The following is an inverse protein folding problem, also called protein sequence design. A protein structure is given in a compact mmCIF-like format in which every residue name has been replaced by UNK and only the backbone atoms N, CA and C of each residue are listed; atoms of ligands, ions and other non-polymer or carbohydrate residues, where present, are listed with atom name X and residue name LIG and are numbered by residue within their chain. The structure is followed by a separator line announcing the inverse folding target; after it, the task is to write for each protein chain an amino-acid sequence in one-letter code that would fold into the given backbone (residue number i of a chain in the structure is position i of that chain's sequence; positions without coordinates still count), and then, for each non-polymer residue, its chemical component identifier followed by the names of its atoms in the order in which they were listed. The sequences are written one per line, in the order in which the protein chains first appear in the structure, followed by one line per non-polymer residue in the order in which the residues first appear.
data_IF_361299600751
#
_entry.id   IF_361299600751
#
_cell.length_a   1.000
_cell.length_b   1.000
_cell.length_c   1.000
_cell.angle_alpha   90.00
_cell.angle_beta   90.00
_cell.angle_gamma   90.00
#
_symmetry.space_group_name_H-M   'P 1'
#
loop_
_entity.id
_entity.type
_entity.pdbx_description
1 polymer ?
#
# COMPACT_ATOMS: atom_id res chain seq x y z
N UNK A 1 -17.94 -5.42 4.35
CA UNK A 1 -17.73 -5.56 3.07
C UNK A 1 -16.37 -5.83 1.89
N UNK A 2 -16.68 -6.90 1.38
CA UNK A 2 -15.37 -7.64 1.25
C UNK A 2 -15.27 -7.50 -0.53
N UNK A 3 -14.32 -6.34 -0.57
CA UNK A 3 -14.30 -6.02 -2.41
C UNK A 3 -13.07 -7.05 -2.46
N UNK A 4 -14.11 -8.08 -3.43
CA UNK A 4 -12.83 -9.43 -4.17
C UNK A 4 -12.61 -8.80 -5.28
N UNK A 5 -11.56 -7.99 -5.26
CA UNK A 5 -11.24 -8.08 -7.07
C UNK A 5 -10.64 -8.94 -7.46
N UNK A 6 -11.51 -9.08 -8.40
CA UNK A 6 -11.59 -10.41 -9.32
C UNK A 6 -12.39 -9.20 -10.63
N UNK A 7 -11.29 -8.45 -11.26
CA UNK A 7 -11.65 -7.98 -12.74
C UNK A 7 -10.15 -7.94 -12.94
N UNK A 8 -10.24 -8.64 -14.44
CA UNK A 8 -8.64 -9.01 -15.24
C UNK A 8 -8.20 -8.16 -15.65
N UNK A 9 -7.36 -6.99 -15.21
CA UNK A 9 -7.16 -5.97 -15.61
C UNK A 9 -6.11 -6.14 -17.19
N UNK A 10 -6.46 -5.86 -18.30
CA UNK A 10 -5.44 -6.07 -19.34
C UNK A 10 -4.53 -5.62 -19.42
N UNK A 11 -3.42 -6.29 -19.24
CA UNK A 11 -2.02 -6.21 -18.52
C UNK A 11 -1.38 -6.99 -17.50
N UNK A 12 -1.91 -7.55 -16.96
CA UNK A 12 -1.49 -8.27 -15.72
C UNK A 12 -1.14 -10.25 -16.33
N UNK A 13 -1.46 -10.30 -17.28
CA UNK A 13 -1.20 -11.46 -17.73
C UNK A 13 -0.65 -12.09 -16.88
N UNK A 14 0.96 -11.35 -17.22
CA UNK A 14 2.48 -11.95 -16.64
C UNK A 14 3.25 -11.32 -15.72
N UNK A 15 2.38 -10.40 -14.89
CA UNK A 15 2.76 -9.66 -13.71
C UNK A 15 2.59 -10.34 -12.24
N UNK A 16 3.54 -10.79 -11.99
CA UNK A 16 3.10 -11.40 -10.47
C UNK A 16 3.19 -10.19 -9.26
N UNK A 17 2.16 -9.67 -9.05
CA UNK A 17 1.72 -8.74 -8.04
C UNK A 17 1.24 -9.86 -6.80
N UNK A 18 1.44 -9.31 -5.75
CA UNK A 18 1.03 -9.83 -4.02
C UNK A 18 0.15 -8.65 -4.39
N UNK A 19 -0.91 -9.08 -3.23
CA UNK A 19 -1.61 -7.49 -3.02
C UNK A 19 -1.53 -8.12 -0.90
N UNK A 20 -0.91 -6.67 -0.40
CA UNK A 20 -0.83 -7.01 0.80
C UNK A 20 -1.92 -6.13 1.44
N UNK A 21 -2.32 -6.63 2.40
CA UNK A 21 -2.96 -5.47 3.78
C UNK A 21 -2.82 -5.76 4.75
N UNK A 22 -2.57 -4.17 5.31
CA UNK A 22 -1.60 -4.43 7.09
C UNK A 22 -2.39 -2.83 7.57
N UNK A 23 -1.97 -2.74 8.94
CA UNK A 23 -2.49 -1.86 9.25
C UNK A 23 -1.74 -0.34 8.95
N UNK A 24 -2.04 0.74 9.00
CA UNK A 24 -1.60 1.92 8.75
C UNK A 24 -0.18 2.10 9.59
N UNK A 25 -0.58 2.02 10.71
CA UNK A 25 0.68 1.55 11.45
C UNK A 25 1.89 0.93 11.61
N UNK A 26 1.84 -0.35 11.02
CA UNK A 26 2.66 -1.50 10.87
C UNK A 26 3.33 -0.79 9.11
N UNK A 27 2.78 0.16 8.53
CA UNK A 27 3.36 0.46 7.01
C UNK A 27 3.82 1.45 7.12
N UNK A 28 3.88 2.23 8.20
CA UNK A 28 4.66 3.43 8.71
C UNK A 28 5.59 2.95 9.23
N UNK A 29 5.81 1.73 10.41
CA UNK A 29 6.70 1.52 10.87
C UNK A 29 8.05 0.40 9.99
N UNK A 30 7.39 -0.03 8.59
CA UNK A 30 7.96 -0.69 7.62
C UNK A 30 8.74 0.39 6.86
N UNK A 31 8.41 1.70 6.76
CA UNK A 31 9.18 2.58 5.97
C UNK A 31 10.59 2.97 7.19
N UNK A 32 10.65 3.04 8.45
CA UNK A 32 11.57 3.22 9.22
C UNK A 32 12.37 1.94 9.34
N UNK A 33 11.99 0.70 9.16
CA UNK A 33 12.71 -0.01 9.28
C UNK A 33 13.26 -0.54 7.91
N UNK A 34 13.27 -0.05 6.85
CA UNK A 34 13.68 0.04 5.47
C UNK A 34 13.04 -1.17 4.46
N UNK A 35 11.77 -1.78 4.80
CA UNK A 35 11.06 -3.08 4.47
C UNK A 35 10.18 -2.21 3.17
N UNK A 36 9.89 -0.91 3.77
CA UNK A 36 8.99 -0.50 2.37
C UNK A 36 10.43 1.09 2.18
N UNK A 37 10.61 1.38 0.66
CA UNK A 37 11.66 1.62 0.22
C UNK A 37 11.35 2.68 -1.11
N UNK A 38 10.18 2.29 -1.42
CA UNK A 38 9.94 3.21 -2.63
C UNK A 38 9.13 4.07 -2.14
N UNK A 39 9.74 5.53 -2.95
CA UNK A 39 9.49 6.68 -3.11
C UNK A 39 8.26 6.99 -3.21
N UNK A 40 7.37 6.58 -4.11
CA UNK A 40 6.18 7.00 -4.29
C UNK A 40 5.25 6.81 -3.00
N UNK A 41 5.84 5.27 -2.47
CA UNK A 41 4.96 4.33 -1.52
C UNK A 41 4.91 5.27 -0.57
N UNK A 42 6.23 5.67 -0.09
CA UNK A 42 6.55 6.71 1.20
C UNK A 42 5.99 7.94 1.08
N UNK A 43 6.04 8.24 0.02
CA UNK A 43 5.29 10.39 -0.29
C UNK A 43 3.43 9.94 0.37
N UNK A 44 2.81 8.75 -0.39
CA UNK A 44 1.54 9.07 -0.39
C UNK A 44 1.34 8.29 1.27
N UNK A 45 2.07 7.58 1.90
CA UNK A 45 1.84 7.23 3.61
C UNK A 45 2.04 8.63 4.27
N UNK A 46 2.73 9.14 4.19
CA UNK A 46 3.52 10.50 4.80
C UNK A 46 2.48 11.82 4.53
N UNK A 47 2.22 11.73 3.05
CA UNK A 47 0.30 12.62 2.67
C UNK A 47 -0.73 12.29 3.30
N UNK A 48 -1.37 10.79 3.34
CA UNK A 48 -2.45 9.88 4.66
C UNK A 48 -1.44 10.61 5.97
N UNK A 49 -0.74 10.35 6.80
CA UNK A 49 -0.10 10.79 8.07
C UNK A 49 -0.89 11.83 8.22
N UNK A 50 -0.37 13.09 7.26
CA UNK A 50 -0.64 14.47 7.27
C UNK A 50 -2.29 14.96 7.19
N UNK A 51 -2.84 14.07 6.67
CA UNK A 51 -4.43 14.85 6.51
C UNK A 51 -5.28 14.25 7.31
N UNK A 52 -4.60 13.48 8.60
CA UNK A 52 -5.60 13.05 9.68
C UNK A 52 -7.17 12.77 9.32
N UNK A 53 -6.76 11.20 8.01
CA UNK A 53 -7.93 10.82 7.53
C UNK A 53 -7.95 9.83 7.77
N UNK A 54 -6.89 9.11 8.73
CA UNK A 54 -6.51 7.80 9.20
C UNK A 54 -6.58 7.85 10.91
N UNK A 55 -6.90 9.27 11.74
CA UNK A 55 -7.20 9.05 13.10
C UNK A 55 -8.05 8.71 14.05
#
# INVERSE_FOLDING_TARGET
MTISALTPVAGIEDEDIEVLELPFSQALEMIKTGEIRDGKTVLLLNYLQTSHLMD
#
